data_IF_859352024591
#
_entry.id   IF_859352024591
#
_cell.length_a   1.000
_cell.length_b   1.000
_cell.length_c   1.000
_cell.angle_alpha   90.00
_cell.angle_beta   90.00
_cell.angle_gamma   90.00
#
_symmetry.space_group_name_H-M   'P 1'
#
loop_
_entity.id
_entity.type
_entity.pdbx_description
1 polymer ?
#
# COMPACT_ATOMS: atom_id res chain seq x y z
N UNK A 1 5.28 10.98 13.36
CA UNK A 1 4.40 10.62 14.27
C UNK A 1 3.59 11.82 15.30
N UNK A 2 2.58 12.18 14.83
CA UNK A 2 2.50 13.39 15.88
C UNK A 2 2.54 13.21 17.42
N UNK A 3 2.76 14.28 18.25
CA UNK A 3 2.26 14.07 19.92
C UNK A 3 0.92 13.66 20.18
N UNK A 4 0.13 13.77 19.48
CA UNK A 4 -1.31 13.54 19.65
C UNK A 4 -1.56 12.30 19.34
N UNK A 5 -1.13 11.86 18.13
CA UNK A 5 -1.46 10.28 17.61
C UNK A 5 -0.75 9.22 18.72
N UNK A 6 0.29 9.40 19.32
CA UNK A 6 1.22 9.16 20.54
C UNK A 6 0.37 8.90 21.34
N UNK A 7 -0.30 10.09 21.74
CA UNK A 7 -0.96 10.16 22.91
C UNK A 7 -2.55 9.17 23.05
N UNK A 8 -3.12 9.88 21.67
CA UNK A 8 -4.26 8.32 21.60
C UNK A 8 -4.31 6.76 21.39
N UNK A 9 -3.10 6.42 20.78
CA UNK A 9 -2.31 5.21 20.41
C UNK A 9 -1.85 4.36 21.87
N UNK A 10 -1.33 5.38 22.81
CA UNK A 10 -0.40 4.82 24.20
C UNK A 10 -1.33 3.80 24.82
N UNK A 11 -2.99 4.14 25.05
CA UNK A 11 -3.85 3.39 25.35
C UNK A 11 -3.94 2.08 24.99
N UNK A 12 -3.69 1.69 22.94
CA UNK A 12 -3.85 0.64 23.01
C UNK A 12 -2.40 -0.14 22.64
N UNK A 13 -1.07 1.06 23.16
CA UNK A 13 0.24 0.18 23.27
C UNK A 13 0.35 -1.38 22.75
N UNK A 14 0.18 -1.77 23.74
CA UNK A 14 0.28 -3.26 24.03
C UNK A 14 -0.28 -4.30 22.96
N UNK A 15 -1.45 -3.55 22.89
CA UNK A 15 -2.47 -4.76 21.95
C UNK A 15 -2.24 -4.76 20.15
N UNK A 16 -1.66 -3.32 20.14
CA UNK A 16 -1.02 -3.05 18.81
C UNK A 16 0.45 -3.72 18.64
N UNK A 17 1.19 -3.66 19.38
CA UNK A 17 2.49 -4.63 19.69
C UNK A 17 2.25 -5.96 19.66
N UNK A 18 1.26 -6.47 20.06
CA UNK A 18 0.65 -7.76 20.08
C UNK A 18 0.58 -7.90 18.61
N UNK A 19 -0.33 -7.36 17.54
CA UNK A 19 -1.14 -7.23 16.34
C UNK A 19 0.10 -7.02 15.71
N UNK A 20 0.76 -6.23 15.71
CA UNK A 20 2.00 -6.11 14.79
C UNK A 20 3.08 -7.53 14.52
N UNK A 21 3.56 -7.81 15.98
CA UNK A 21 4.44 -8.75 16.55
C UNK A 21 3.72 -10.70 15.95
N UNK A 22 2.33 -10.53 15.93
CA UNK A 22 1.78 -11.75 15.16
C UNK A 22 2.04 -11.00 13.87
N UNK A 23 2.05 -10.00 12.94
CA UNK A 23 1.90 -9.82 11.59
C UNK A 23 2.95 -10.20 11.05
N UNK A 24 4.04 -9.77 12.30
CA UNK A 24 5.46 -10.29 11.24
C UNK A 24 5.39 -11.64 11.82
N UNK A 25 5.30 -12.33 12.86
CA UNK A 25 5.19 -14.06 12.40
C UNK A 25 4.14 -14.62 11.25
N UNK A 26 3.48 -13.78 10.99
CA UNK A 26 3.13 -14.22 9.96
C UNK A 26 3.08 -14.20 8.73
N UNK A 27 4.06 -13.00 8.35
CA UNK A 27 4.89 -12.77 7.56
C UNK A 27 6.18 -13.51 7.31
N UNK A 28 6.52 -14.07 8.50
CA UNK A 28 7.73 -14.98 8.59
C UNK A 28 6.86 -16.76 8.02
N UNK A 29 5.71 -16.85 8.39
CA UNK A 29 5.15 -18.15 8.19
C UNK A 29 4.55 -18.00 6.49
N UNK A 30 4.13 -16.38 5.86
CA UNK A 30 4.11 -16.61 4.63
C UNK A 30 5.31 -17.01 3.79
N UNK A 31 6.77 -17.34 3.91
CA UNK A 31 7.59 -17.41 3.48
C UNK A 31 7.81 -18.86 3.14
N UNK A 32 7.38 -19.66 4.40
CA UNK A 32 8.05 -20.86 4.59
C UNK A 32 7.23 -21.90 3.57
N UNK A 33 6.16 -22.31 2.90
CA UNK A 33 5.38 -22.68 1.53
C UNK A 33 6.09 -22.79 0.66
N UNK A 34 6.97 -21.60 0.40
CA UNK A 34 7.72 -21.38 -0.59
C UNK A 34 8.89 -21.75 -0.60
N UNK A 35 9.82 -21.72 0.49
CA UNK A 35 10.88 -21.78 0.80
C UNK A 35 10.65 -23.52 0.94
N UNK A 36 9.77 -24.33 1.47
CA UNK A 36 9.69 -25.94 1.58
C UNK A 36 9.38 -26.37 -0.01
N UNK A 37 8.53 -25.51 -1.05
CA UNK A 37 8.35 -25.91 -2.80
C UNK A 37 9.80 -25.99 -2.93
N UNK A 38 10.36 -24.51 -2.78
CA UNK A 38 11.86 -24.65 -3.89
C UNK A 38 12.58 -25.94 -3.63
N UNK A 39 12.18 -26.66 -2.10
CA UNK A 39 13.32 -27.52 -1.49
C UNK A 39 12.79 -29.24 -2.01
N UNK A 40 11.21 -29.25 -2.45
CA UNK A 40 10.30 -29.95 -3.08
C UNK A 40 10.79 -30.54 -4.86
N UNK A 41 10.95 -29.30 -5.25
CA UNK A 41 11.57 -29.10 -6.51
C UNK A 41 12.36 -30.38 -7.23
N UNK A 42 13.24 -30.27 -6.86
CA UNK A 42 14.33 -31.40 -6.93
C UNK A 42 14.11 -32.93 -6.65
N UNK A 43 13.02 -33.33 -5.53
CA UNK A 43 12.92 -34.74 -5.57
C UNK A 43 11.50 -35.13 -6.54
N UNK A 44 10.73 -33.97 -6.51
CA UNK A 44 9.97 -34.09 -7.58
C UNK A 44 10.26 -34.36 -8.92
N UNK A 45 11.01 -33.70 -9.58
CA UNK A 45 11.72 -33.91 -10.87
C UNK A 45 12.00 -35.02 -11.14
N UNK A 46 12.57 -35.63 -9.62
CA UNK A 46 13.13 -37.45 -10.20
C UNK A 46 11.82 -38.41 -9.70
N UNK A 47 10.84 -37.74 -9.53
CA UNK A 47 9.76 -38.50 -9.29
C UNK A 47 9.88 -39.64 -8.43
N UNK A 48 10.38 -38.44 -7.09
CA UNK A 48 10.26 -39.08 -5.66
C UNK A 48 9.52 -38.28 -5.34
N UNK A 49 8.72 -39.09 -4.57
CA UNK A 49 7.00 -38.43 -3.96
C UNK A 49 7.45 -38.54 -2.34
N UNK A 50 7.35 -37.55 -1.73
CA UNK A 50 7.79 -36.58 -0.54
C UNK A 50 6.32 -36.22 0.01
N UNK A 51 5.60 -37.42 0.42
CA UNK A 51 4.19 -36.80 1.19
C UNK A 51 4.31 -36.25 2.67
N UNK A 52 5.44 -36.46 3.65
CA UNK A 52 5.85 -35.93 4.76
C UNK A 52 6.16 -34.55 4.11
N UNK A 53 6.69 -33.89 3.01
CA UNK A 53 6.87 -32.65 3.10
C UNK A 53 6.19 -31.67 2.32
N UNK A 54 5.28 -32.53 1.56
CA UNK A 54 3.75 -31.42 1.06
C UNK A 54 3.14 -31.42 2.35
N UNK A 55 2.92 -32.94 3.49
CA UNK A 55 2.54 -32.10 4.50
C UNK A 55 3.07 -31.18 5.45
N UNK A 56 4.05 -30.90 5.61
CA UNK A 56 4.51 -29.70 6.00
C UNK A 56 4.40 -28.54 5.29
N UNK A 57 4.29 -28.54 4.20
CA UNK A 57 3.55 -27.25 3.06
C UNK A 57 1.93 -27.00 3.10
N UNK A 58 1.69 -27.75 3.34
CA UNK A 58 0.07 -27.47 3.89
C UNK A 58 0.27 -27.18 5.28
N UNK A 59 0.82 -27.47 5.95
CA UNK A 59 0.64 -27.41 7.62
C UNK A 59 1.33 -26.12 7.58
N UNK A 60 2.63 -25.38 6.83
CA UNK A 60 3.07 -24.02 7.02
C UNK A 60 1.82 -22.81 5.96
N UNK A 61 0.86 -23.48 5.44
CA UNK A 61 -0.10 -22.83 4.94
C UNK A 61 -0.76 -21.98 6.05
N UNK A 62 -1.30 -23.12 6.49
CA UNK A 62 -2.61 -23.29 7.66
C UNK A 62 -2.13 -22.78 8.86
N UNK A 63 -0.58 -22.81 9.55
CA UNK A 63 0.10 -21.54 10.04
C UNK A 63 0.15 -20.22 9.79
N UNK A 64 0.27 -20.39 8.60
CA UNK A 64 0.34 -19.17 7.89
C UNK A 64 -0.75 -17.93 7.81
N UNK A 65 -2.13 -18.69 7.30
CA UNK A 65 -3.11 -18.17 7.42
C UNK A 65 -3.97 -18.20 8.92
N UNK A 66 -3.90 -19.16 9.63
CA UNK A 66 -3.93 -18.86 11.44
C UNK A 66 -3.42 -17.82 11.86
N UNK A 67 -2.37 -17.76 11.91
CA UNK A 67 -1.79 -16.26 12.16
C UNK A 67 -2.18 -14.88 11.55
N UNK A 68 -2.20 -15.03 9.97
CA UNK A 68 -2.86 -13.65 9.51
C UNK A 68 -4.53 -13.19 10.21
N UNK A 69 -5.06 -14.29 10.19
CA UNK A 69 -6.38 -14.36 10.61
C UNK A 69 -6.47 -13.40 11.72
N UNK A 70 -5.90 -14.22 12.90
CA UNK A 70 -5.56 -13.58 14.52
C UNK A 70 -5.21 -12.29 14.28
N UNK A 71 -4.14 -12.27 13.95
CA UNK A 71 -3.71 -10.37 13.46
C UNK A 71 -4.15 -9.53 12.85
N UNK A 72 -4.99 -9.92 12.19
CA UNK A 72 -6.11 -9.12 10.89
C UNK A 72 -7.19 -8.76 12.51
N UNK A 73 -7.85 -9.97 12.93
CA UNK A 73 -8.45 -10.18 14.16
C UNK A 73 -8.12 -9.11 15.08
N UNK A 74 -7.02 -9.45 15.60
CA UNK A 74 -6.17 -8.44 16.61
C UNK A 74 -6.42 -6.46 16.33
N UNK A 75 -6.36 -6.78 15.05
CA UNK A 75 -5.91 -5.18 14.75
C UNK A 75 -7.21 -4.50 14.17
N UNK A 76 -7.76 -5.02 13.54
CA UNK A 76 -9.15 -4.78 13.31
C UNK A 76 -10.46 -4.09 14.87
N UNK A 77 -9.74 -5.16 15.70
CA UNK A 77 -10.69 -4.94 17.32
C UNK A 77 -10.21 -4.02 17.63
N UNK A 78 -8.97 -3.33 17.81
CA UNK A 78 -8.04 -2.13 18.26
C UNK A 78 -8.36 -0.94 17.75
N UNK A 79 -8.99 -1.18 16.00
CA UNK A 79 -9.01 0.07 15.47
C UNK A 79 -10.88 0.36 15.69
N UNK A 80 -11.76 -0.27 15.76
CA UNK A 80 -13.30 -0.61 16.24
C UNK A 80 -13.05 0.15 17.13
N UNK A 81 -12.11 -0.24 18.45
CA UNK A 81 -12.53 -0.05 20.07
C UNK A 81 -11.70 1.78 19.89
N UNK A 82 -10.99 2.18 19.34
CA UNK A 82 -10.11 3.50 19.23
C UNK A 82 -11.15 4.39 18.02
N UNK A 83 -11.86 4.35 17.32
CA UNK A 83 -12.68 5.09 16.18
C UNK A 83 -13.41 4.92 17.05
N UNK A 84 -14.33 4.21 18.12
CA UNK A 84 -15.23 4.56 18.92
C UNK A 84 -14.88 5.79 19.96
N UNK A 85 -14.02 4.94 20.85
CA UNK A 85 -13.51 6.17 21.21
C UNK A 85 -13.08 7.23 21.22
N UNK A 86 -13.20 7.92 20.12
CA UNK A 86 -12.84 8.81 19.18
C UNK A 86 -13.61 9.90 19.05
N UNK A 87 -14.92 8.96 18.26
CA UNK A 87 -16.01 9.47 17.95
C UNK A 87 -17.09 10.01 19.54
N UNK A 88 -16.70 8.98 20.10
CA UNK A 88 -17.65 9.14 21.63
C UNK A 88 -16.89 10.94 22.16
N UNK A 89 -15.47 10.73 22.40
CA UNK A 89 -14.66 12.27 22.69
C UNK A 89 -14.63 13.51 21.88
N UNK A 90 -15.44 13.41 20.75
CA UNK A 90 -15.52 14.31 19.69
C UNK A 90 -17.31 14.82 20.06
N UNK A 91 -17.93 13.67 20.19
CA UNK A 91 -19.51 13.68 20.38
C UNK A 91 -19.59 15.07 21.56
N UNK A 92 -18.53 14.62 22.58
CA UNK A 92 -18.92 15.14 24.00
C UNK A 92 -17.64 16.89 23.88
N UNK A 93 -16.78 17.00 22.96
CA UNK A 93 -16.03 17.72 22.41
C UNK A 93 -16.97 19.10 21.77
N UNK A 94 -17.83 18.63 21.27
CA UNK A 94 -18.84 19.30 20.00
C UNK A 94 -19.98 19.95 20.57
N UNK A 95 -20.42 19.29 21.66
CA UNK A 95 -21.47 19.99 22.65
C UNK A 95 -21.07 21.11 23.71
N UNK A 96 -20.19 21.19 23.80
CA UNK A 96 -19.07 22.18 24.42
C UNK A 96 -18.72 23.52 23.31
N UNK A 97 -19.25 23.58 22.71
CA UNK A 97 -18.55 24.25 21.19
C UNK A 97 -19.93 25.50 21.27
N UNK A 98 -19.09 26.71 20.84
CA UNK A 98 -20.19 28.10 20.86
C UNK A 98 -21.35 27.21 19.19
N UNK A 99 -22.02 28.18 19.47
CA UNK A 99 -22.77 28.43 17.77
C UNK A 99 -22.09 28.61 16.87
N UNK A 100 -21.62 29.71 16.73
CA UNK A 100 -21.11 30.52 15.73
C UNK A 100 -19.99 29.51 15.30
N UNK A 101 -19.23 28.47 15.93
CA UNK A 101 -18.50 27.62 15.10
C UNK A 101 -19.21 26.50 14.17
N UNK A 102 -20.33 26.14 14.85
CA UNK A 102 -20.87 24.96 14.17
C UNK A 102 -21.54 25.99 12.40
N UNK A 103 -21.71 27.50 12.83
CA UNK A 103 -21.88 28.18 11.84
C UNK A 103 -20.90 28.20 10.52
N UNK A 104 -19.51 28.48 11.43
CA UNK A 104 -18.78 28.59 10.34
C UNK A 104 -18.24 27.24 9.37
N UNK A 105 -18.42 26.19 10.11
CA UNK A 105 -18.14 24.69 9.42
C UNK A 105 -19.04 23.90 8.97
N UNK A 106 -20.26 24.76 9.03
CA UNK A 106 -21.26 23.68 8.50
C UNK A 106 -21.50 22.32 8.70
N UNK A 107 -22.98 22.00 8.23
CA UNK A 107 -23.14 20.42 8.53
C UNK A 107 -21.93 19.14 8.09
N UNK A 108 -21.93 19.31 6.84
CA UNK A 108 -20.54 18.76 6.10
C UNK A 108 -19.10 18.67 6.59
N UNK A 109 -18.85 19.68 6.99
CA UNK A 109 -17.65 20.25 8.14
C UNK A 109 -17.93 19.49 9.58
N UNK A 110 -18.56 19.06 10.22
CA UNK A 110 -19.00 18.30 10.87
C UNK A 110 -19.30 16.88 11.13
N UNK A 111 -19.59 16.60 9.39
CA UNK A 111 -20.15 15.25 9.18
C UNK A 111 -18.69 14.47 8.68
N UNK A 112 -17.69 15.64 8.04
CA UNK A 112 -16.42 15.44 7.84
C UNK A 112 -15.51 14.68 8.96
N UNK A 113 -15.42 15.45 10.11
CA UNK A 113 -14.60 15.70 11.39
C UNK A 113 -14.76 14.42 11.89
N UNK A 114 -16.44 14.01 12.06
CA UNK A 114 -16.89 12.46 12.84
C UNK A 114 -16.73 11.14 11.91
N UNK A 115 -17.04 11.25 10.46
CA UNK A 115 -16.57 10.14 9.87
C UNK A 115 -15.60 10.04 9.28
N UNK A 116 -14.90 11.21 8.29
CA UNK A 116 -13.85 11.23 7.37
C UNK A 116 -12.75 10.97 8.04
N UNK A 117 -12.62 12.00 9.09
CA UNK A 117 -11.12 12.23 9.60
C UNK A 117 -11.18 10.61 10.42
N UNK A 118 -12.21 10.25 11.03
CA UNK A 118 -11.62 9.31 12.07
C UNK A 118 -11.51 8.10 10.83
N UNK A 119 -11.98 7.59 10.09
CA UNK A 119 -12.07 6.83 8.83
C UNK A 119 -10.63 6.96 8.65
N UNK A 120 -10.07 8.16 8.26
CA UNK A 120 -8.52 8.17 8.09
C UNK A 120 -7.61 7.31 9.26
N UNK A 121 -8.13 7.14 10.06
CA UNK A 121 -7.25 6.61 10.95
C UNK A 121 -7.09 5.42 10.98
N UNK A 122 -7.70 4.77 10.55
CA UNK A 122 -8.36 3.47 10.64
C UNK A 122 -7.46 2.66 9.38
N UNK A 123 -7.40 3.51 8.23
CA UNK A 123 -6.58 2.88 6.87
C UNK A 123 -4.56 2.81 8.55
N UNK A 124 -4.54 3.43 9.08
CA UNK A 124 -3.36 3.20 9.35
C UNK A 124 -3.29 1.96 10.60
N UNK A 125 -3.92 2.20 11.31
CA UNK A 125 -3.88 1.56 12.73
C UNK A 125 -4.59 -0.12 12.52
N UNK A 126 -5.65 -0.39 11.65
CA UNK A 126 -5.89 -1.48 10.68
C UNK A 126 -4.64 -2.30 10.07
N UNK A 127 -4.40 -1.73 9.32
CA UNK A 127 -3.55 -2.03 7.58
C UNK A 127 -2.33 -2.05 8.06
N UNK A 128 -1.82 -0.93 9.01
CA UNK A 128 -0.15 -0.64 9.60
C UNK A 128 0.60 -1.75 9.72
N UNK A 129 0.38 -2.81 10.98
CA UNK A 129 0.93 -3.30 10.96
C UNK A 129 1.11 -4.70 9.85
N UNK A 130 0.17 -5.11 8.81
CA UNK A 130 0.20 -6.03 7.49
C UNK A 130 1.33 -5.36 6.82
N UNK A 131 1.50 -3.96 6.75
CA UNK A 131 1.86 -2.89 5.61
C UNK A 131 3.03 -3.40 6.40
N UNK A 132 3.60 -3.31 7.63
CA UNK A 132 4.84 -3.09 7.95
C UNK A 132 5.22 -4.28 7.47
N UNK A 133 4.70 -5.29 8.28
CA UNK A 133 5.21 -6.26 8.10
C UNK A 133 5.91 -7.06 6.60
N UNK A 134 5.02 -6.75 5.84
CA UNK A 134 5.24 -6.68 4.11
C UNK A 134 6.31 -6.07 3.69
N UNK A 135 6.47 -4.99 4.10
CA UNK A 135 7.57 -3.58 3.78
C UNK A 135 8.57 -4.03 4.50
N UNK A 136 9.02 -4.99 5.43
CA UNK A 136 9.96 -4.65 6.39
C UNK A 136 10.54 -6.61 6.28
N UNK A 137 10.19 -7.03 7.04
CA UNK A 137 10.16 -8.55 7.68
C UNK A 137 10.09 -9.39 6.55
N UNK A 138 8.95 -9.61 5.74
CA UNK A 138 9.21 -10.29 4.61
C UNK A 138 9.93 -10.06 3.50
N UNK A 139 10.23 -9.14 3.11
CA UNK A 139 11.60 -8.68 2.05
C UNK A 139 13.05 -8.83 2.97
N UNK A 140 12.70 -8.85 4.08
CA UNK A 140 14.44 -8.81 4.87
C UNK A 140 14.51 -10.17 4.90
N UNK A 141 13.72 -11.41 5.36
CA UNK A 141 14.07 -12.58 5.20
C UNK A 141 14.61 -13.54 4.27
N UNK A 142 13.55 -13.19 3.17
CA UNK A 142 13.29 -13.29 1.92
C UNK A 142 14.92 -13.30 1.11
N UNK A 143 15.57 -11.92 1.01
CA UNK A 143 16.86 -11.37 1.18
C UNK A 143 18.11 -12.01 1.39
N UNK A 144 17.68 -12.25 2.84
CA UNK A 144 18.99 -12.95 3.36
C UNK A 144 18.76 -14.67 3.31
N UNK A 145 17.68 -15.08 2.85
CA UNK A 145 17.68 -16.63 2.64
C UNK A 145 18.13 -16.70 1.50
N UNK A 146 17.77 -15.66 0.16
CA UNK A 146 18.30 -16.03 -1.56
C UNK A 146 19.95 -15.38 -1.51
N UNK A 147 19.88 -14.29 -0.24
CA UNK A 147 21.92 -14.02 -0.12
C UNK A 147 22.67 -15.75 -0.28
N UNK A 148 22.19 -16.39 1.20
CA UNK A 148 22.55 -17.47 1.29
C UNK A 148 22.55 -18.39 0.55
N UNK A 149 21.60 -18.91 -0.64
CA UNK A 149 21.62 -19.72 -1.54
C UNK A 149 22.23 -19.58 -2.77
N UNK A 150 22.37 -18.17 -3.06
CA UNK A 150 23.62 -17.50 -4.16
C UNK A 150 23.62 -16.16 -4.40
N UNK A 151 24.75 -15.73 -3.71
CA UNK A 151 24.45 -14.57 -3.74
C UNK A 151 24.45 -13.54 -4.90
N UNK A 152 25.70 -13.52 -5.73
CA UNK A 152 25.44 -13.89 -7.00
C UNK A 152 24.49 -13.36 -7.85
N UNK A 153 23.71 -14.15 -7.84
CA UNK A 153 22.50 -14.71 -9.02
C UNK A 153 21.64 -13.26 -7.83
N UNK A 154 21.22 -13.23 -6.67
CA UNK A 154 20.83 -12.23 -5.85
C UNK A 154 21.06 -10.86 -6.34
N UNK A 155 22.55 -10.94 -6.51
CA UNK A 155 23.13 -9.17 -6.82
C UNK A 155 22.65 -9.16 -8.17
N UNK A 156 22.62 -10.16 -9.11
CA UNK A 156 22.25 -9.58 -10.59
C UNK A 156 20.33 -9.66 -10.37
N UNK A 157 19.89 -10.63 -9.49
CA UNK A 157 18.46 -10.24 -9.76
C UNK A 157 17.57 -9.01 -9.00
N UNK A 158 18.75 -7.98 -7.75
CA UNK A 158 18.39 -7.10 -7.69
C UNK A 158 18.10 -5.70 -8.36
N UNK A 159 18.95 -6.33 -9.41
CA UNK A 159 19.27 -4.75 -10.32
C UNK A 159 18.18 -4.13 -11.42
N UNK A 160 16.36 -4.97 -11.33
CA UNK A 160 15.59 -4.64 -11.79
C UNK A 160 14.45 -3.62 -10.88
N UNK A 161 15.04 -4.21 -9.66
CA UNK A 161 14.23 -3.79 -8.49
C UNK A 161 15.04 -2.36 -8.19
N UNK A 162 16.58 -2.42 -8.05
CA UNK A 162 16.92 -0.94 -8.07
C UNK A 162 16.67 -0.26 -9.34
N UNK A 163 16.46 -0.38 -10.27
CA UNK A 163 15.74 0.05 -11.61
C UNK A 163 14.72 0.88 -11.21
N UNK A 164 13.78 0.20 -10.84
CA UNK A 164 12.49 0.65 -10.26
C UNK A 164 12.22 1.28 -9.24
N UNK A 165 12.80 1.24 -8.08
CA UNK A 165 12.76 1.95 -6.91
C UNK A 165 13.88 3.71 -7.79
N UNK A 166 14.79 3.64 -8.16
CA UNK A 166 14.97 4.84 -8.92
C UNK A 166 13.90 5.58 -9.22
N UNK A 167 13.19 4.87 -10.41
CA UNK A 167 12.13 5.19 -11.42
C UNK A 167 11.21 5.81 -10.07
N UNK A 168 10.80 5.50 -9.01
CA UNK A 168 9.89 6.01 -8.42
C UNK A 168 10.52 7.17 -7.87
N UNK A 169 11.83 6.96 -6.73
CA UNK A 169 12.10 8.29 -6.75
C UNK A 169 12.68 9.48 -7.43
N UNK A 170 13.09 9.25 -8.81
CA UNK A 170 12.35 10.32 -9.88
C UNK A 170 11.35 10.75 -10.29
N UNK A 171 10.26 9.70 -10.41
CA UNK A 171 8.39 10.27 -9.93
C UNK A 171 8.48 11.26 -9.24
N UNK A 172 8.70 11.45 -7.95
CA UNK A 172 9.16 11.93 -6.90
C UNK A 172 9.95 13.31 -6.54
N UNK A 173 10.56 13.64 -7.84
CA UNK A 173 10.91 14.52 -8.33
C UNK A 173 10.44 15.69 -8.57
N UNK A 174 10.53 17.34 -7.64
CA UNK A 174 10.05 18.58 -8.30
C UNK A 174 9.95 18.36 -9.59
N UNK A 175 10.47 18.12 -10.61
CA UNK A 175 10.15 18.39 -12.07
C UNK A 175 8.58 17.26 -12.38
N UNK A 176 8.20 16.27 -11.70
CA UNK A 176 6.94 15.78 -11.79
C UNK A 176 5.80 15.80 -10.91
N UNK A 177 6.20 16.73 -9.78
CA UNK A 177 5.42 16.82 -8.67
C UNK A 177 4.34 17.95 -8.97
N UNK A 178 4.85 19.09 -10.04
CA UNK A 178 3.98 19.97 -10.41
C UNK A 178 2.62 19.51 -11.57
N UNK A 179 3.46 18.19 -12.12
CA UNK A 179 2.30 17.80 -13.22
C UNK A 179 0.98 17.38 -12.13
N UNK A 180 1.80 16.46 -11.25
CA UNK A 180 0.84 15.82 -10.03
C UNK A 180 -0.06 16.52 -9.63
N UNK A 181 0.49 18.24 -8.67
CA UNK A 181 -0.45 19.01 -8.28
C UNK A 181 -1.42 19.69 -9.09
N UNK A 182 -0.96 20.17 -10.32
CA UNK A 182 -1.95 20.52 -11.49
C UNK A 182 -3.06 19.51 -11.53
N UNK A 183 -2.71 17.80 -11.74
CA UNK A 183 -3.81 16.97 -11.87
C UNK A 183 -4.73 17.63 -10.81
N UNK A 184 -4.01 17.19 -9.38
CA UNK A 184 -5.12 16.87 -8.52
C UNK A 184 -5.77 18.09 -8.23
N UNK A 185 -5.19 19.48 -8.17
CA UNK A 185 -6.02 20.47 -8.15
C UNK A 185 -6.82 20.71 -9.13
N UNK A 186 -6.98 20.23 -10.40
CA UNK A 186 -8.33 20.17 -11.31
C UNK A 186 -8.53 19.15 -11.23
N UNK A 187 -8.86 17.98 -10.26
CA UNK A 187 -9.72 17.00 -9.77
C UNK A 187 -10.68 17.92 -8.39
N UNK A 188 -10.03 18.64 -7.77
CA UNK A 188 -10.70 19.03 -6.72
C UNK A 188 -11.70 19.81 -7.22
N UNK A 189 -11.21 20.74 -8.30
CA UNK A 189 -12.07 21.75 -8.61
C UNK A 189 -13.58 21.28 -9.58
N UNK A 190 -12.86 19.73 -10.28
CA UNK A 190 -14.00 19.45 -10.85
C UNK A 190 -15.26 18.75 -10.22
N UNK A 191 -14.68 18.32 -8.79
CA UNK A 191 -15.51 17.83 -7.46
C UNK A 191 -16.33 19.14 -7.16
N UNK A 192 -15.60 19.94 -6.93
CA UNK A 192 -16.42 20.85 -6.08
C UNK A 192 -17.74 21.31 -7.40
N UNK A 193 -17.41 21.31 -8.46
CA UNK A 193 -18.17 22.03 -9.32
C UNK A 193 -19.15 21.06 -10.00
N UNK A 194 -18.39 19.52 -9.83
CA UNK A 194 -19.79 18.82 -9.98
C UNK A 194 -20.84 18.65 -8.65
N UNK A 195 -20.04 19.17 -7.66
CA UNK A 195 -21.08 19.09 -6.13
C UNK A 195 -22.17 20.15 -6.33
N UNK A 196 -21.43 21.52 -6.48
CA UNK A 196 -22.65 22.40 -6.67
C UNK A 196 -23.35 22.27 -8.21
N UNK A 197 -23.08 21.78 -9.25
CA UNK A 197 -24.32 21.34 -10.05
C UNK A 197 -25.33 19.93 -9.63
N UNK A 198 -25.19 19.15 -8.99
CA UNK A 198 -26.02 18.47 -8.25
C UNK A 198 -26.72 19.15 -7.13
N UNK A 199 -26.21 19.91 -6.11
CA UNK A 199 -27.01 20.54 -5.19
C UNK A 199 -28.02 21.54 -6.44
N UNK A 200 -27.30 22.02 -7.49
CA UNK A 200 -28.45 23.01 -7.52
C UNK A 200 -29.29 22.40 -8.96
N UNK A 201 -29.22 21.16 -9.21
CA UNK A 201 -29.84 20.89 -10.04
C UNK A 201 -30.94 21.00 -10.90
N UNK A 202 -32.11 21.42 -10.08
CA UNK A 202 -33.47 22.21 -10.00
C UNK A 202 -33.16 23.56 -10.61
N UNK A 203 -32.15 24.37 -9.98
CA UNK A 203 -32.06 25.43 -10.95
C UNK A 203 -31.67 25.09 -11.99
N UNK A 204 -30.49 24.41 -11.94
CA UNK A 204 -29.47 24.36 -13.32
C UNK A 204 -30.68 23.93 -14.96
N UNK A 205 -32.04 23.17 -14.56
CA UNK A 205 -32.88 22.60 -15.10
C UNK A 205 -34.12 23.71 -15.14
N UNK A 206 -34.13 24.67 -14.62
CA UNK A 206 -35.54 25.70 -14.39
C UNK A 206 -34.87 26.99 -15.38
N UNK A 207 -33.14 27.40 -14.89
CA UNK A 207 -32.53 28.38 -15.81
C UNK A 207 -31.23 27.59 -16.54
N UNK A 208 -31.38 27.45 -17.97
CA UNK A 208 -30.22 26.65 -18.43
C UNK A 208 -29.19 27.65 -18.90
N UNK A 209 -29.46 29.11 -18.67
CA UNK A 209 -28.48 29.69 -18.70
C UNK A 209 -27.86 30.29 -17.50
N UNK A 210 -28.07 30.02 -16.46
CA UNK A 210 -27.25 29.99 -15.06
C UNK A 210 -25.69 30.05 -15.51
N UNK A 211 -25.17 29.20 -15.84
CA UNK A 211 -23.71 28.93 -16.05
C UNK A 211 -23.16 27.76 -15.20
N UNK A 212 -23.99 27.20 -14.34
CA UNK A 212 -23.72 26.35 -13.28
C UNK A 212 -23.08 24.84 -14.41
N UNK A 213 -24.27 24.60 -15.26
CA UNK A 213 -23.78 23.32 -15.89
C UNK A 213 -22.43 23.69 -16.67
N UNK A 214 -22.27 24.90 -17.53
CA UNK A 214 -21.23 25.26 -17.88
C UNK A 214 -19.76 25.02 -17.31
N UNK A 215 -19.81 25.89 -16.06
CA UNK A 215 -18.86 25.41 -14.95
C UNK A 215 -18.46 24.26 -14.71
N UNK A 216 -19.09 23.26 -14.50
CA UNK A 216 -18.60 21.76 -14.27
C UNK A 216 -18.75 21.09 -15.77
N UNK A 217 -18.59 21.84 -16.92
CA UNK A 217 -18.29 21.30 -18.24
C UNK A 217 -17.04 21.67 -18.12
N UNK A 218 -16.63 22.97 -18.42
CA UNK A 218 -14.74 23.61 -17.98
C UNK A 218 -14.12 22.66 -17.38
N UNK A 219 -14.70 22.69 -16.25
CA UNK A 219 -13.91 21.87 -15.04
C UNK A 219 -13.42 20.46 -15.50
N UNK A 220 -14.21 20.16 -16.07
CA UNK A 220 -14.12 18.60 -16.33
C UNK A 220 -13.28 18.46 -17.72
N UNK A 221 -13.31 19.46 -18.81
CA UNK A 221 -12.34 19.55 -20.01
C UNK A 221 -10.71 20.18 -19.30
N UNK A 222 -11.09 21.03 -18.05
CA UNK A 222 -9.39 21.59 -17.68
C UNK A 222 -8.85 19.74 -17.17
N UNK A 223 -9.68 18.90 -16.22
CA UNK A 223 -9.53 18.04 -15.81
C UNK A 223 -8.95 17.03 -16.73
N UNK A 224 -9.13 16.91 -17.85
CA UNK A 224 -9.10 16.37 -19.05
C UNK A 224 -7.57 16.45 -19.71
N UNK A 225 -6.93 17.80 -19.97
CA UNK A 225 -6.25 18.86 -20.14
C UNK A 225 -5.13 18.23 -18.89
N UNK A 226 -5.26 18.56 -18.00
CA UNK A 226 -3.88 18.10 -16.77
C UNK A 226 -4.32 16.99 -16.92
N UNK A 227 -4.91 16.25 -16.66
CA UNK A 227 -4.50 15.04 -16.90
C UNK A 227 -3.95 14.01 -18.19
N UNK A 228 -4.35 14.27 -19.41
CA UNK A 228 -3.68 13.99 -20.07
C UNK A 228 -1.82 14.43 -20.44
N UNK A 229 -1.65 15.81 -19.64
CA UNK A 229 -0.49 16.09 -20.06
C UNK A 229 0.59 15.11 -18.92
N UNK A 230 -0.52 14.87 -17.92
CA UNK A 230 0.34 13.92 -16.68
C UNK A 230 0.65 12.38 -17.28
N UNK A 231 -0.31 12.31 -17.86
CA UNK A 231 -0.35 10.95 -18.75
C UNK A 231 0.62 10.90 -19.83
N UNK A 232 0.44 11.37 -20.66
CA UNK A 232 1.47 11.76 -21.38
C UNK A 232 3.63 11.47 -20.71
N UNK A 233 3.60 11.99 -19.63
CA UNK A 233 5.46 12.68 -18.93
C UNK A 233 5.76 11.46 -18.20
N UNK A 234 4.42 11.54 -17.18
CA UNK A 234 4.15 10.51 -16.25
C UNK A 234 4.32 8.97 -16.39
N UNK A 235 3.34 8.69 -17.26
CA UNK A 235 2.69 7.82 -17.31
C UNK A 235 3.55 6.67 -18.26
N UNK A 236 4.47 6.72 -18.98
CA UNK A 236 5.41 6.24 -19.91
C UNK A 236 6.60 5.84 -18.55
N UNK A 237 7.09 6.35 -17.80
CA UNK A 237 8.01 6.37 -17.17
C UNK A 237 7.38 5.15 -15.86
N UNK A 238 6.06 5.82 -15.28
CA UNK A 238 5.41 4.60 -14.33
C UNK A 238 5.29 3.07 -14.84
N UNK A 239 4.43 3.18 -16.53
CA UNK A 239 4.26 2.18 -16.77
C UNK A 239 6.20 1.56 -16.94
N UNK A 240 7.22 1.94 -17.64
CA UNK A 240 8.33 1.06 -17.42
C UNK A 240 9.12 0.58 -15.73
N UNK A 241 8.61 1.49 -15.17
CA UNK A 241 9.15 1.07 -13.24
C UNK A 241 8.12 -0.15 -13.14
N UNK A 242 6.96 -0.06 -13.28
CA UNK A 242 5.92 -1.14 -13.10
C UNK A 242 6.82 -2.77 -13.97
N UNK A 243 6.76 -2.30 -15.35
CA UNK A 243 7.29 -3.45 -15.55
C UNK A 243 8.67 -4.44 -15.76
N UNK A 244 9.50 -3.48 -14.74
CA UNK A 244 10.47 -3.93 -13.67
C UNK A 244 10.26 -4.60 -12.61
N UNK A 245 8.93 -4.58 -11.97
CA UNK A 245 8.74 -4.92 -10.70
C UNK A 245 7.35 -6.31 -11.47
N UNK A 246 7.38 -6.70 -12.60
CA UNK A 246 6.42 -7.63 -12.83
C UNK A 246 6.75 -8.86 -13.14
N UNK A 247 6.32 -10.26 -12.50
CA UNK A 247 6.20 -11.00 -12.21
C UNK A 247 7.46 -11.64 -13.77
N UNK A 248 6.74 -11.82 -14.76
CA UNK A 248 7.12 -12.52 -15.87
C UNK A 248 8.96 -11.45 -16.20
N UNK A 249 8.57 -10.26 -15.95
CA UNK A 249 10.14 -9.84 -15.88
C UNK A 249 11.21 -10.17 -15.09
N UNK A 250 10.67 -10.48 -13.48
CA UNK A 250 11.39 -10.77 -12.74
C UNK A 250 11.66 -12.38 -13.04
N UNK A 251 11.19 -13.15 -13.37
CA UNK A 251 11.37 -14.23 -13.92
C UNK A 251 12.36 -14.42 -15.08
N UNK A 252 12.47 -13.59 -16.44
CA UNK A 252 13.16 -13.42 -17.25
C UNK A 252 14.86 -13.19 -16.54
N UNK A 253 14.72 -12.17 -15.78
CA UNK A 253 16.00 -11.56 -14.69
C UNK A 253 16.70 -12.82 -14.53
N UNK A 254 15.88 -13.79 -13.43
CA UNK A 254 16.43 -15.01 -12.75
C UNK A 254 16.78 -16.29 -14.15
N UNK A 255 16.02 -16.69 -14.65
CA UNK A 255 16.61 -17.42 -16.13
C UNK A 255 17.97 -16.98 -16.85
N UNK A 256 17.65 -15.65 -17.19
CA UNK A 256 19.33 -15.14 -17.32
C UNK A 256 19.80 -14.67 -16.50
N UNK A 257 19.99 -14.90 -15.78
CA UNK A 257 20.94 -15.50 -14.31
C UNK A 257 21.68 -16.78 -14.15
N UNK A 258 20.88 -17.53 -14.67
CA UNK A 258 21.19 -19.09 -14.24
C UNK A 258 21.53 -19.49 -15.69
N UNK A 259 21.40 -19.24 -16.54
CA UNK A 259 21.96 -19.06 -17.50
C UNK A 259 23.44 -18.45 -17.87
N UNK A 260 23.95 -17.41 -17.18
CA UNK A 260 24.76 -16.66 -16.98
C UNK A 260 25.81 -17.89 -16.40
N UNK A 261 25.16 -18.14 -15.03
CA UNK A 261 26.15 -18.73 -14.01
C UNK A 261 26.42 -20.47 -15.03
N UNK A 262 25.51 -21.25 -15.57
CA UNK A 262 25.83 -21.86 -16.05
C UNK A 262 26.91 -21.61 -16.92
N UNK A 263 26.69 -21.27 -18.07
CA UNK A 263 28.25 -20.43 -19.07
C UNK A 263 29.50 -20.62 -18.36
N UNK A 264 29.55 -19.93 -16.67
CA UNK A 264 30.65 -19.67 -15.73
C UNK A 264 30.83 -20.65 -15.29
N UNK A 265 30.47 -22.45 -15.67
CA UNK A 265 30.28 -23.49 -15.07
C UNK A 265 30.04 -23.71 -13.88
N UNK A 266 29.19 -22.92 -13.34
CA UNK A 266 28.40 -22.78 -12.30
C UNK A 266 27.20 -23.35 -12.08
N UNK A 267 26.96 -24.18 -12.50
CA UNK A 267 25.03 -24.34 -12.76
C UNK A 267 24.33 -24.89 -11.23
N UNK A 268 22.96 -23.64 -11.48
CA UNK A 268 22.35 -23.42 -10.37
C UNK A 268 21.29 -24.82 -10.54
N UNK A 269 21.11 -25.06 -9.10
CA UNK A 269 20.49 -26.32 -8.51
C UNK A 269 18.95 -26.17 -8.81
N UNK A 270 18.03 -26.58 -9.37
CA UNK A 270 16.71 -26.66 -9.78
C UNK A 270 15.87 -26.05 -8.11
N UNK A 271 16.14 -26.21 -6.89
CA UNK A 271 15.56 -26.00 -6.10
C UNK A 271 15.94 -24.51 -5.55
N UNK A 272 16.96 -23.93 -6.57
CA UNK A 272 17.54 -22.85 -5.98
C UNK A 272 16.90 -22.02 -6.93
N UNK A 273 17.00 -22.26 -8.11
CA UNK A 273 16.03 -21.73 -9.14
C UNK A 273 14.68 -21.15 -8.92
N UNK A 274 14.27 -22.54 -7.84
CA UNK A 274 12.27 -22.12 -7.90
C UNK A 274 12.59 -21.16 -6.60
N UNK A 275 13.32 -21.37 -5.58
CA UNK A 275 13.54 -20.46 -4.51
C UNK A 275 13.52 -18.90 -4.94
N UNK A 276 14.19 -18.60 -6.18
CA UNK A 276 14.59 -17.21 -6.60
C UNK A 276 13.32 -16.73 -7.28
N UNK A 277 12.67 -17.74 -8.18
CA UNK A 277 11.57 -17.45 -8.73
C UNK A 277 10.47 -16.90 -7.88
N UNK A 278 10.24 -17.82 -6.88
CA UNK A 278 9.47 -17.79 -6.03
C UNK A 278 9.34 -16.58 -4.75
N UNK A 279 10.56 -16.34 -4.52
CA UNK A 279 10.89 -15.74 -2.81
C UNK A 279 10.99 -14.11 -3.51
N UNK A 280 11.37 -13.89 -4.76
CA UNK A 280 12.18 -12.60 -5.80
C UNK A 280 11.24 -11.50 -5.68
N UNK A 281 9.68 -12.04 -6.12
CA UNK A 281 8.81 -10.93 -5.70
C UNK A 281 8.21 -10.33 -4.56
N UNK A 282 8.88 -11.48 -2.75
CA UNK A 282 8.66 -10.48 -2.25
C UNK A 282 9.37 -9.52 -1.80
N UNK A 283 10.37 -9.39 -2.52
CA UNK A 283 11.33 -7.96 -2.42
C UNK A 283 10.91 -6.53 -3.48
N UNK A 284 9.96 -7.26 -4.34
CA UNK A 284 9.41 -6.41 -5.01
C UNK A 284 8.33 -5.34 -4.38
N UNK A 285 7.98 -6.02 -3.31
CA UNK A 285 6.44 -5.55 -2.45
C UNK A 285 6.76 -3.50 -1.61
N UNK A 286 8.16 -3.82 -1.23
CA UNK A 286 8.32 -2.28 -0.48
C UNK A 286 8.84 -1.51 -1.61
N UNK A 287 9.88 -2.05 -2.84
CA UNK A 287 9.32 -1.05 -4.21
C UNK A 287 8.21 -0.34 -4.51
N UNK A 288 7.28 -1.37 -4.86
CA UNK A 288 5.70 -1.30 -5.12
C UNK A 288 5.26 0.04 -3.65
N UNK A 289 5.48 -0.34 -2.46
CA UNK A 289 4.76 0.61 -1.62
C UNK A 289 5.94 1.79 -2.01
N UNK A 290 7.04 2.20 -2.22
CA UNK A 290 7.35 3.57 -2.90
C UNK A 290 5.95 4.43 -3.86
N UNK A 291 5.59 3.43 -4.90
CA UNK A 291 4.40 3.95 -5.55
C UNK A 291 3.53 4.64 -4.57
N UNK A 292 2.93 3.93 -4.07
CA UNK A 292 1.57 4.15 -3.24
C UNK A 292 1.32 4.60 -1.41
N UNK A 293 2.29 4.45 -1.03
CA UNK A 293 2.60 4.56 0.50
C UNK A 293 2.98 6.05 1.11
N UNK A 294 2.86 7.14 0.16
CA UNK A 294 2.19 8.45 0.55
C UNK A 294 1.76 9.01 1.04
N UNK A 295 0.33 8.18 0.29
CA UNK A 295 -1.08 8.99 -0.16
C UNK A 295 -1.42 8.71 1.38
N UNK A 296 -1.94 7.64 2.14
CA UNK A 296 -2.63 7.19 2.80
C UNK A 296 -2.25 8.05 4.47
N UNK A 297 -0.77 7.97 4.91
CA UNK A 297 0.20 8.43 5.43
C UNK A 297 0.07 9.73 5.71
N UNK A 298 0.11 10.75 4.58
CA UNK A 298 -0.27 11.99 4.45
C UNK A 298 -1.76 12.10 4.77
N UNK A 299 -2.48 11.49 4.42
CA UNK A 299 -4.08 11.28 4.68
C UNK A 299 -4.34 11.76 6.22
N UNK A 300 -4.05 10.35 6.51
CA UNK A 300 -4.03 10.30 7.91
C UNK A 300 -3.23 11.42 9.21
N UNK A 301 -2.33 12.02 8.86
CA UNK A 301 -1.26 12.83 9.61
C UNK A 301 -2.93 13.95 9.13
N UNK A 302 -2.79 14.41 8.03
CA UNK A 302 -3.84 15.68 8.29
C UNK A 302 -5.21 15.33 9.14
N UNK A 303 -5.57 14.25 8.80
CA UNK A 303 -7.33 14.39 9.71
C UNK A 303 -6.36 14.38 11.23
N UNK A 304 -5.51 13.75 11.43
CA UNK A 304 -5.22 13.84 13.15
C UNK A 304 -5.01 15.20 13.38
N UNK A 305 -4.19 15.99 12.96
CA UNK A 305 -4.13 17.33 12.82
C UNK A 305 -5.68 18.26 13.10
N UNK A 306 -6.71 17.87 11.93
CA UNK A 306 -7.91 18.76 12.06
C UNK A 306 -8.40 17.95 13.68
N UNK A 307 -8.23 17.02 13.81
CA UNK A 307 -9.01 16.57 14.99
C UNK A 307 -8.37 17.23 16.27
N UNK A 308 -7.36 17.96 16.45
CA UNK A 308 -6.53 18.87 17.37
C UNK A 308 -7.47 20.12 17.47
N UNK A 309 -7.88 20.49 16.38
CA UNK A 309 -8.56 22.01 16.40
C UNK A 309 -9.75 21.84 16.95
#
# INVERSE_FOLDING_TARGET
MTPVLWRLLRTYRWRLAAAMGLQALAGLCSLLPWMLLAWLAEPLARGQAQPALLALVLLAVLAWLGCQALAAHLAHRVDADLCNDLRLRLLAHLQRLPLDWFGRQGPDGVARLVEQDVRALHQLIAHAPNDLSNLLVVPLVALLWLAWLHPWLLLFCLLPLVLAAAGFLLLRSARYRDLVLRRNAALERLSADYGEFAHNLLLARQYPGAGIQQGAEASAAAFGEAFGAWGKRVGHLAALVYVQLSTPWLLAWVLLGALALDALGVPLALGQACAFLLLLRALAAPVQALGHGGDALLGARAAAERLQQ
#
